data_IF_166481668052
#
_entry.id   IF_166481668052
#
_cell.length_a   1.000
_cell.length_b   1.000
_cell.length_c   1.000
_cell.angle_alpha   90.00
_cell.angle_beta   90.00
_cell.angle_gamma   90.00
#
_symmetry.space_group_name_H-M   'P 1'
#
loop_
_entity.id
_entity.type
_entity.pdbx_description
1 polymer ?
#
# COMPACT_ATOMS: atom_id res chain seq x y z
N UNK A 1 -10.05 -7.26 2.89
CA UNK A 1 -9.23 -7.53 3.14
C UNK A 1 -8.42 -7.36 4.53
N UNK A 2 -7.52 -7.56 5.12
CA UNK A 2 -6.64 -7.23 6.58
C UNK A 2 -5.45 -7.00 5.78
N UNK A 3 -5.37 -5.55 6.41
CA UNK A 3 -3.80 -4.82 5.86
C UNK A 3 -2.83 -5.73 6.50
N UNK A 4 -3.07 -6.58 7.40
CA UNK A 4 -1.71 -7.19 7.73
C UNK A 4 -1.21 -8.39 7.01
N UNK A 5 -2.56 -8.63 6.67
CA UNK A 5 -2.72 -10.37 5.80
C UNK A 5 -2.01 -10.12 4.66
N UNK A 6 -2.58 -8.88 3.68
CA UNK A 6 -1.80 -8.18 2.76
C UNK A 6 -0.46 -7.93 2.99
N UNK A 7 0.09 -7.28 3.72
CA UNK A 7 1.64 -6.86 3.89
C UNK A 7 2.06 -8.24 4.07
N UNK A 8 1.47 -9.72 4.94
CA UNK A 8 2.38 -10.99 5.05
C UNK A 8 2.50 -11.69 3.01
N UNK A 9 1.76 -11.35 2.79
CA UNK A 9 1.46 -12.13 1.13
C UNK A 9 2.35 -11.35 0.58
N UNK A 10 2.80 -9.98 0.40
CA UNK A 10 3.39 -9.26 -0.21
C UNK A 10 4.87 -9.59 0.19
N UNK A 11 5.32 -9.99 1.57
CA UNK A 11 6.40 -10.41 1.84
C UNK A 11 6.76 -11.89 1.10
N UNK A 12 5.71 -12.96 1.69
CA UNK A 12 5.83 -14.00 0.61
C UNK A 12 6.68 -13.64 -0.28
N UNK A 13 5.44 -13.03 -1.43
CA UNK A 13 5.70 -13.17 -2.78
C UNK A 13 6.99 -12.87 -2.82
N UNK A 14 7.81 -11.62 -2.21
CA UNK A 14 8.99 -11.48 -2.88
C UNK A 14 10.09 -12.09 -2.05
N UNK A 15 10.52 -13.02 -1.44
CA UNK A 15 10.68 -14.37 -1.05
C UNK A 15 10.70 -15.16 -2.10
N UNK A 16 10.37 -15.11 -3.05
CA UNK A 16 9.77 -16.07 -3.90
C UNK A 16 10.76 -15.97 -5.17
N UNK A 17 12.00 -16.93 -4.67
CA UNK A 17 12.78 -16.78 -6.22
C UNK A 17 12.77 -16.78 -7.41
N UNK A 18 11.52 -16.80 -7.82
CA UNK A 18 11.44 -16.97 -9.63
C UNK A 18 10.25 -15.88 -9.67
N UNK A 19 10.55 -14.93 -8.41
CA UNK A 19 10.05 -13.71 -8.61
C UNK A 19 10.50 -12.56 -9.86
N UNK A 20 9.86 -12.26 -11.12
CA UNK A 20 10.72 -11.49 -11.98
C UNK A 20 10.72 -9.99 -11.27
N UNK A 21 12.01 -9.51 -11.76
CA UNK A 21 12.49 -8.62 -11.10
C UNK A 21 11.52 -7.15 -11.26
N UNK A 22 10.88 -6.92 -12.59
CA UNK A 22 9.88 -5.68 -12.33
C UNK A 22 8.88 -5.90 -11.25
N UNK A 23 7.96 -7.35 -11.05
CA UNK A 23 7.17 -7.83 -9.84
C UNK A 23 7.75 -7.23 -8.48
N UNK A 24 9.45 -7.60 -8.25
CA UNK A 24 9.90 -7.51 -7.58
C UNK A 24 9.77 -6.03 -7.06
N UNK A 25 10.12 -5.24 -7.75
CA UNK A 25 10.22 -3.46 -7.89
C UNK A 25 8.55 -2.96 -7.31
N UNK A 26 7.90 -3.71 -8.16
CA UNK A 26 6.38 -2.90 -7.75
C UNK A 26 6.12 -3.80 -6.36
N UNK A 27 6.10 -4.81 -5.93
CA UNK A 27 5.72 -5.15 -4.97
C UNK A 27 6.57 -4.27 -3.35
N UNK A 28 7.66 -4.12 -3.93
CA UNK A 28 8.95 -3.60 -2.84
C UNK A 28 7.61 -1.83 -2.60
N UNK A 29 7.72 -1.31 -3.54
CA UNK A 29 7.06 0.10 -3.45
C UNK A 29 5.64 0.32 -2.69
N UNK A 30 4.76 -0.82 -3.01
CA UNK A 30 3.46 -0.87 -2.55
C UNK A 30 3.77 -1.61 -1.35
N UNK A 31 4.45 -2.14 -0.62
CA UNK A 31 4.83 -2.66 0.60
C UNK A 31 5.17 -1.63 1.12
N UNK A 32 6.42 -0.72 0.94
CA UNK A 32 6.65 0.38 1.64
C UNK A 32 5.67 1.53 1.78
N UNK A 33 4.35 1.28 0.64
CA UNK A 33 3.35 2.88 0.60
C UNK A 33 2.41 1.92 2.37
N UNK A 34 2.18 1.05 1.87
CA UNK A 34 0.96 0.03 3.20
C UNK A 34 1.93 0.25 4.43
N UNK A 35 3.47 0.04 4.65
CA UNK A 35 3.84 0.14 6.09
C UNK A 35 4.10 1.85 6.47
N UNK A 36 3.79 2.52 4.94
CA UNK A 36 3.43 3.91 6.07
C UNK A 36 2.24 4.54 5.93
N UNK A 37 1.28 3.86 5.50
CA UNK A 37 0.23 3.90 5.64
C UNK A 37 -0.50 3.27 6.92
N UNK A 38 0.10 2.47 7.27
CA UNK A 38 -0.33 1.78 8.30
C UNK A 38 0.36 2.22 9.48
N UNK A 39 1.79 3.04 9.24
CA UNK A 39 2.20 3.74 10.87
C UNK A 39 1.59 5.20 10.66
N UNK A 40 0.97 5.88 9.67
CA UNK A 40 -0.17 7.11 9.65
C UNK A 40 -1.41 6.85 10.49
N UNK A 41 -1.63 5.33 10.34
CA UNK A 41 -2.90 5.34 10.90
C UNK A 41 -3.20 3.83 11.42
N UNK A 42 -2.67 4.02 12.89
CA UNK A 42 -2.13 2.46 13.35
C UNK A 42 -3.19 1.78 13.54
N UNK A 43 -4.89 2.49 13.93
CA UNK A 43 -5.98 1.88 14.20
C UNK A 43 -6.59 0.95 12.55
N UNK A 44 -5.69 1.78 11.41
CA UNK A 44 -6.41 0.55 10.53
C UNK A 44 -6.65 -0.76 10.02
N UNK A 45 -7.14 -0.99 9.98
CA UNK A 45 -7.04 -2.98 9.92
C UNK A 45 -7.42 -3.14 8.44
N UNK A 46 -7.86 -2.48 7.75
CA UNK A 46 -8.20 -3.17 6.38
C UNK A 46 -7.07 -2.17 5.32
N UNK A 47 -7.14 -3.53 4.43
CA UNK A 47 -5.91 -2.55 3.07
C UNK A 47 -6.61 -1.23 2.28
N UNK A 48 -6.34 -0.13 1.97
CA UNK A 48 -6.63 0.75 1.16
C UNK A 48 -7.00 0.33 -0.17
N UNK A 49 -7.98 0.73 -0.36
CA UNK A 49 -7.84 0.97 -2.08
C UNK A 49 -6.57 1.12 -2.89
N UNK A 50 -6.55 1.39 -3.85
CA UNK A 50 -5.03 2.12 -4.47
C UNK A 50 -5.25 3.74 -4.65
N UNK A 51 -6.58 4.18 -4.84
CA UNK A 51 -6.88 5.13 -4.78
C UNK A 51 -6.55 6.23 -2.90
N UNK A 52 -7.23 5.23 -2.40
CA UNK A 52 -7.25 5.60 -0.98
C UNK A 52 -6.14 5.81 -0.29
N UNK A 53 -5.46 4.62 -0.76
CA UNK A 53 -3.10 4.87 -0.77
C UNK A 53 -2.77 5.84 -1.05
N UNK A 54 -2.94 6.46 -2.37
CA UNK A 54 -2.72 7.66 -3.10
C UNK A 54 -2.47 8.59 -2.64
N UNK A 55 -4.38 8.96 -1.66
CA UNK A 55 -4.69 10.45 -1.05
C UNK A 55 -3.90 10.08 0.35
N UNK A 56 -3.59 8.98 0.74
CA UNK A 56 -2.90 9.25 2.11
C UNK A 56 -1.65 9.38 2.10
N UNK A 57 -0.89 9.39 1.01
CA UNK A 57 0.27 9.93 0.76
C UNK A 57 0.15 11.20 0.21
N UNK A 58 -0.30 11.73 -0.61
CA UNK A 58 -0.20 12.78 -1.27
C UNK A 58 -1.49 13.50 -1.19
N UNK A 59 -1.80 14.05 0.20
CA UNK A 59 -3.27 14.73 0.26
C UNK A 59 -3.25 15.76 -0.54
N UNK A 60 -2.23 16.10 -1.18
CA UNK A 60 -2.17 17.69 -1.56
C UNK A 60 -2.65 17.74 -3.30
N UNK A 61 -2.83 16.42 -3.60
CA UNK A 61 -3.02 15.79 -5.17
C UNK A 61 -5.12 16.66 -5.18
N UNK A 62 -4.92 17.29 -6.27
CA UNK A 62 -6.39 17.78 -6.84
C UNK A 62 -7.13 16.49 -6.75
N UNK A 63 -6.76 15.45 -6.80
CA UNK A 63 -7.55 14.14 -7.30
C UNK A 63 -8.31 13.64 -5.97
N UNK A 64 -7.69 13.83 -4.39
CA UNK A 64 -7.93 13.67 -3.45
C UNK A 64 -8.70 15.39 -2.80
N UNK A 65 -8.49 16.11 -3.23
CA UNK A 65 -9.38 17.44 -2.98
C UNK A 65 -11.10 17.01 -3.47
N UNK A 66 -11.18 16.83 -4.55
CA UNK A 66 -12.39 16.82 -5.04
C UNK A 66 -13.73 15.76 -4.41
N UNK A 67 -12.98 14.97 -3.74
CA UNK A 67 -13.78 14.05 -2.58
C UNK A 67 -13.97 14.39 -1.35
N UNK A 68 -13.02 15.69 -0.87
CA UNK A 68 -12.80 15.88 0.19
C UNK A 68 -13.46 17.42 0.21
N UNK A 69 -15.26 17.05 0.40
CA UNK A 69 -16.20 17.64 0.88
C UNK A 69 -16.83 18.19 2.52
#
# INVERSE_FOLDING_TARGET
MDLQETINEICEELMESSINKQRKRYLSAYLEDLIEYQTNNPIATQTPTTFELFCALNPDSSECRIYDD
#
